data_IF_745760946458
#
_entry.id   IF_745760946458
#
_cell.length_a   1.000
_cell.length_b   1.000
_cell.length_c   1.000
_cell.angle_alpha   90.00
_cell.angle_beta   90.00
_cell.angle_gamma   90.00
#
_symmetry.space_group_name_H-M   'P 1'
#
loop_
_entity.id
_entity.type
_entity.pdbx_description
1 polymer ?
#
# COMPACT_ATOMS: atom_id res chain seq x y z
N UNK A 1 12.14 6.67 -11.89
CA UNK A 1 11.39 5.74 -11.23
C UNK A 1 10.64 5.93 -11.03
N UNK A 2 9.82 4.50 -11.09
CA UNK A 2 8.16 3.79 -11.07
C UNK A 2 7.36 4.06 -9.93
N UNK A 3 8.04 4.35 -8.94
CA UNK A 3 8.00 4.43 -7.57
C UNK A 3 7.21 5.22 -6.91
N UNK A 4 5.93 5.64 -7.82
CA UNK A 4 4.92 7.07 -7.52
C UNK A 4 3.98 6.17 -7.22
N UNK A 5 3.32 5.25 -7.41
CA UNK A 5 2.05 4.86 -7.00
C UNK A 5 2.19 3.33 -7.00
N UNK A 6 1.53 2.72 -6.02
CA UNK A 6 2.18 1.28 -5.53
C UNK A 6 0.53 0.22 -6.16
N UNK A 7 0.53 -1.12 -6.50
CA UNK A 7 -0.28 -2.01 -6.04
C UNK A 7 0.27 -2.99 -5.52
N UNK A 8 -0.52 -3.46 -4.77
CA UNK A 8 -0.41 -4.76 -3.80
C UNK A 8 -1.50 -5.71 -4.18
N UNK A 9 -1.04 -6.77 -5.02
CA UNK A 9 -2.51 -7.69 -5.23
C UNK A 9 -1.63 -9.06 -3.69
N UNK A 10 -2.73 -8.97 -3.39
CA UNK A 10 -2.10 -10.60 -2.35
C UNK A 10 -2.79 -11.99 -3.11
N UNK A 11 -1.82 -12.55 -3.62
CA UNK A 11 -1.84 -14.06 -4.20
C UNK A 11 -2.71 -14.75 -3.18
N UNK A 12 -2.30 -14.85 -2.02
CA UNK A 12 -2.72 -15.98 -1.58
C UNK A 12 -1.73 -16.13 0.75
N UNK A 13 -2.18 -16.48 1.30
CA UNK A 13 -1.18 -17.05 2.49
C UNK A 13 -2.07 -18.33 3.13
N UNK A 14 -1.05 -18.87 4.34
CA UNK A 14 -1.51 -20.29 4.69
C UNK A 14 -2.64 -19.99 5.81
N UNK A 15 -3.18 -21.14 5.92
CA UNK A 15 -4.14 -21.20 6.80
C UNK A 15 -3.85 -21.34 7.67
N UNK A 16 -2.82 -21.44 8.59
CA UNK A 16 -2.18 -20.73 10.03
C UNK A 16 -1.60 -19.09 10.19
N UNK A 17 -2.31 -18.51 8.76
CA UNK A 17 -1.85 -16.78 8.82
C UNK A 17 -2.72 -15.90 9.57
N UNK A 18 -2.06 -15.79 10.66
CA UNK A 18 -2.70 -14.40 11.27
C UNK A 18 -3.06 -13.26 10.41
N UNK A 19 -3.54 -13.03 10.57
CA UNK A 19 -3.76 -11.47 9.77
C UNK A 19 -2.69 -10.29 9.72
N UNK A 20 -2.00 -10.27 9.00
CA UNK A 20 -1.38 -9.03 8.74
C UNK A 20 -1.49 -7.91 7.61
N UNK A 21 -2.04 -6.77 8.81
CA UNK A 21 -2.09 -5.51 7.73
C UNK A 21 -1.34 -4.96 7.46
N UNK A 22 -1.29 -4.11 6.05
CA UNK A 22 -0.52 -3.20 5.99
C UNK A 22 -0.66 -1.53 6.28
N UNK A 23 -0.20 -1.08 7.19
CA UNK A 23 -0.29 -0.05 7.58
C UNK A 23 0.41 1.58 6.60
N UNK A 24 -0.39 1.98 6.49
CA UNK A 24 -0.53 3.56 5.60
C UNK A 24 -0.97 4.30 6.50
N UNK A 25 0.28 5.73 6.31
CA UNK A 25 -0.44 6.86 7.03
C UNK A 25 -0.51 8.01 5.68
N UNK A 26 -1.75 8.41 5.83
CA UNK A 26 -2.41 8.92 4.42
C UNK A 26 -1.77 10.62 4.46
N UNK A 27 -2.40 11.44 3.93
CA UNK A 27 -1.36 12.44 3.27
C UNK A 27 -2.64 13.78 4.04
N UNK A 28 -3.45 13.31 4.87
CA UNK A 28 -4.09 14.13 6.11
C UNK A 28 -4.12 13.37 7.50
N UNK A 29 -2.95 12.59 7.30
CA UNK A 29 -2.22 12.08 8.76
C UNK A 29 -2.95 10.81 9.20
N UNK A 30 -4.02 10.12 8.63
CA UNK A 30 -5.13 9.61 9.11
C UNK A 30 -3.74 7.99 9.41
N UNK A 31 -4.16 7.56 10.00
CA UNK A 31 -3.25 6.07 10.12
C UNK A 31 -4.36 4.85 9.59
N UNK A 32 -4.19 4.25 8.02
CA UNK A 32 -5.17 2.90 7.84
C UNK A 32 -4.27 1.91 7.95
N UNK A 33 -4.82 0.91 8.36
CA UNK A 33 -4.64 -0.37 8.45
C UNK A 33 -5.49 -1.39 7.55
N UNK A 34 -4.67 -2.11 6.78
CA UNK A 34 -5.37 -2.48 5.95
C UNK A 34 -4.86 -4.53 5.68
N UNK A 35 -5.96 -5.34 6.23
CA UNK A 35 -5.83 -6.83 6.17
C UNK A 35 -6.46 -7.31 4.30
N UNK A 36 -5.39 -7.60 3.78
CA UNK A 36 -5.94 -8.66 1.99
C UNK A 36 -6.41 -9.56 2.51
N UNK A 37 -7.36 -10.22 1.58
CA UNK A 37 -7.70 -11.11 1.41
C UNK A 37 -6.99 -11.74 0.03
N UNK A 38 -7.43 -12.94 0.35
CA UNK A 38 -6.52 -13.78 -1.25
C UNK A 38 -7.60 -12.92 -2.46
N UNK A 39 -6.92 -12.53 -3.70
CA UNK A 39 -7.51 -11.89 -4.47
C UNK A 39 -7.76 -10.17 -4.36
N UNK A 40 -7.59 -9.63 -3.23
CA UNK A 40 -7.78 -8.05 -3.00
C UNK A 40 -6.28 -7.42 -3.68
N UNK A 41 -6.80 -6.10 -4.19
CA UNK A 41 -6.04 -5.11 -4.36
C UNK A 41 -6.21 -3.88 -3.64
N UNK A 42 -4.70 -3.64 -3.85
CA UNK A 42 -4.74 -2.09 -2.78
C UNK A 42 -4.15 -1.20 -3.94
N UNK A 43 -4.30 0.11 -4.26
CA UNK A 43 -3.55 1.12 -5.25
C UNK A 43 -3.06 2.41 -3.83
N UNK A 44 -2.48 2.61 -3.87
CA UNK A 44 -2.18 3.71 -2.87
C UNK A 44 -0.70 4.45 -3.31
N UNK A 45 -0.30 5.95 -2.99
CA UNK A 45 0.39 6.45 -3.37
C UNK A 45 1.85 6.91 -2.71
N UNK A 46 2.24 5.18 -2.75
CA UNK A 46 3.48 5.04 -2.35
C UNK A 46 5.03 5.43 -1.79
N UNK A 47 4.95 6.64 -3.35
CA UNK A 47 6.16 7.49 -3.12
C UNK A 47 5.80 8.93 -1.74
N UNK A 48 4.78 8.81 -1.11
CA UNK A 48 4.41 9.87 -0.59
C UNK A 48 3.96 9.57 0.83
N UNK A 49 3.33 8.89 0.84
CA UNK A 49 2.08 7.79 2.34
C UNK A 49 3.41 7.03 2.68
N UNK A 50 3.47 7.41 4.09
CA UNK A 50 4.63 6.65 4.56
C UNK A 50 3.39 5.28 5.10
N UNK A 51 4.29 4.12 4.71
CA UNK A 51 3.92 2.62 4.90
C UNK A 51 4.91 1.89 5.45
N UNK A 52 4.34 0.91 6.00
CA UNK A 52 5.21 -0.77 6.24
C UNK A 52 4.04 -1.12 6.94
N UNK A 53 4.75 -2.96 7.11
CA UNK A 53 4.06 -3.60 7.60
C UNK A 53 5.00 -3.92 9.49
N UNK A 54 4.78 -2.88 10.49
CA UNK A 54 5.09 -2.67 11.04
C UNK A 54 4.87 -4.22 12.54
N UNK A 55 4.04 -5.16 12.67
CA UNK A 55 3.37 -6.26 13.17
C UNK A 55 4.23 -7.20 12.29
N UNK A 56 5.18 -7.94 13.36
CA UNK A 56 5.75 -9.64 12.98
C UNK A 56 4.70 -9.90 12.19
N UNK A 57 4.76 -10.75 11.19
CA UNK A 57 3.80 -11.89 10.44
C UNK A 57 4.03 -13.35 11.06
N UNK A 58 2.92 -13.85 11.45
CA UNK A 58 2.79 -14.71 11.88
C UNK A 58 1.94 -15.91 11.20
N UNK A 59 2.82 -17.20 10.70
CA UNK A 59 2.03 -17.81 9.56
C UNK A 59 3.14 -18.71 8.89
N UNK A 60 2.76 -19.64 8.31
CA UNK A 60 3.79 -20.34 7.75
C UNK A 60 4.18 -19.66 6.31
N UNK A 61 3.51 -19.30 5.81
CA UNK A 61 3.39 -18.26 4.31
C UNK A 61 2.38 -16.92 4.29
N UNK A 62 3.13 -16.47 3.15
CA UNK A 62 1.99 -14.63 3.09
C UNK A 62 2.57 -14.33 1.65
N UNK A 63 1.75 -14.82 0.30
CA UNK A 63 2.62 -14.45 -1.10
C UNK A 63 1.50 -12.97 -1.24
N UNK A 64 2.66 -12.11 -1.92
CA UNK A 64 1.49 -10.70 -2.72
C UNK A 64 2.63 -10.47 -3.81
N UNK A 65 1.89 -10.08 -4.80
CA UNK A 65 2.43 -9.23 -5.72
C UNK A 65 2.32 -7.57 -5.58
N UNK A 66 4.13 -6.70 -6.13
CA UNK A 66 4.22 -5.82 -5.79
C UNK A 66 4.27 -5.33 -6.94
N UNK A 67 3.54 -4.19 -7.82
CA UNK A 67 3.55 -3.21 -8.93
C UNK A 67 3.88 -2.24 -8.56
N UNK A 68 4.68 -1.06 -9.08
CA UNK A 68 4.83 -0.11 -9.04
C UNK A 68 4.80 0.88 -10.86
N UNK A 69 4.28 1.82 -10.66
CA UNK A 69 3.58 2.70 -11.67
C UNK A 69 3.77 4.12 -11.34
N UNK A 70 4.09 5.03 -12.45
CA UNK A 70 4.01 6.42 -12.59
C UNK A 70 3.22 6.98 -13.77
N UNK A 71 3.01 8.23 -13.61
CA UNK A 71 1.99 8.93 -14.68
C UNK A 71 2.84 8.51 -16.16
N UNK A 72 1.79 8.57 -17.49
CA UNK A 72 2.07 8.52 -18.63
C UNK A 72 2.10 9.55 -19.38
N UNK A 73 2.72 10.40 -18.82
CA UNK A 73 2.18 11.98 -19.88
C UNK A 73 3.77 12.70 -20.20
N UNK A 74 3.60 13.79 -21.16
CA UNK A 74 4.91 13.64 -22.22
C UNK A 74 5.21 14.84 -20.78
N UNK A 75 4.16 15.62 -20.16
CA UNK A 75 4.43 16.46 -19.00
C UNK A 75 5.49 15.95 -17.89
N UNK A 76 5.05 14.76 -17.19
CA UNK A 76 5.60 13.82 -16.50
C UNK A 76 7.07 13.78 -16.85
N UNK A 77 7.01 13.53 -18.08
CA UNK A 77 8.44 12.70 -18.69
C UNK A 77 9.06 13.73 -19.13
N UNK A 78 8.76 15.13 -19.17
CA UNK A 78 9.31 16.46 -19.30
C UNK A 78 10.58 16.43 -18.33
N UNK A 79 10.16 16.13 -17.18
CA UNK A 79 11.14 16.44 -15.67
C UNK A 79 11.85 15.33 -14.83
N UNK A 80 12.73 15.82 -14.27
CA UNK A 80 13.19 14.40 -13.43
C UNK A 80 12.88 14.59 -11.92
N UNK A 81 11.96 13.88 -11.78
CA UNK A 81 11.40 13.66 -10.27
C UNK A 81 11.91 13.12 -9.17
N UNK A 82 12.91 12.68 -9.60
CA UNK A 82 13.88 11.61 -8.59
C UNK A 82 13.97 12.62 -7.24
N UNK A 83 14.42 13.37 -7.31
CA UNK A 83 14.33 14.43 -6.02
C UNK A 83 13.31 14.29 -5.55
N UNK A 84 11.72 14.75 -5.98
CA UNK A 84 10.34 15.39 -5.38
C UNK A 84 10.29 13.51 -4.70
N UNK A 85 10.47 12.46 -5.84
CA UNK A 85 10.31 11.60 -5.02
C UNK A 85 11.00 10.33 -3.93
N UNK A 86 12.04 11.13 -3.37
CA UNK A 86 12.79 10.21 -2.41
C UNK A 86 13.26 11.82 -1.26
N UNK A 87 12.82 12.88 -1.83
CA UNK A 87 13.41 13.97 -0.49
C UNK A 87 12.24 15.28 -0.74
N UNK A 88 11.18 14.67 -1.06
CA UNK A 88 9.77 16.03 -0.89
C UNK A 88 8.93 15.41 1.02
N UNK A 89 9.47 17.01 1.32
CA UNK A 89 9.25 16.57 2.44
C UNK A 89 7.67 18.19 2.50
N UNK A 90 6.84 18.00 3.33
CA UNK A 90 5.92 19.19 3.09
C UNK A 90 7.04 20.20 3.45
N UNK A 91 6.12 21.42 3.00
CA UNK A 91 6.85 22.64 2.99
C UNK A 91 6.78 23.16 4.56
N UNK A 92 5.75 22.83 5.46
CA UNK A 92 5.29 23.03 6.44
C UNK A 92 6.44 22.67 7.64
N UNK A 93 7.38 21.42 6.72
CA UNK A 93 8.13 20.87 7.82
C UNK A 93 9.44 21.44 8.12
N UNK A 94 9.65 22.18 7.68
CA UNK A 94 10.70 23.43 8.22
C UNK A 94 10.41 24.19 9.69
N UNK A 95 9.17 24.38 9.65
CA UNK A 95 8.56 24.76 11.35
C UNK A 95 8.63 23.65 12.19
N UNK A 96 10.19 24.47 13.21
CA UNK A 96 10.40 23.41 14.33
C UNK A 96 8.91 23.63 15.05
N UNK A 97 8.33 22.13 15.28
CA UNK A 97 7.43 22.41 16.49
C UNK A 97 7.90 22.42 17.81
N UNK A 98 6.85 23.31 18.72
CA UNK A 98 6.99 24.03 19.93
C UNK A 98 7.76 22.55 20.63
N UNK A 99 8.93 23.44 21.48
CA UNK A 99 9.63 22.81 22.49
C UNK A 99 9.27 21.78 23.54
N UNK A 100 7.88 21.90 23.69
CA UNK A 100 7.12 22.11 25.11
C UNK A 100 6.37 20.41 24.68
N UNK A 101 6.80 19.66 23.87
CA UNK A 101 5.93 18.23 23.78
C UNK A 101 6.72 16.54 23.75
N UNK A 102 6.36 16.37 25.05
CA UNK A 102 7.02 15.08 25.37
C UNK A 102 6.44 13.92 23.92
N UNK A 103 7.23 14.04 23.01
CA UNK A 103 6.67 13.41 21.98
C UNK A 103 7.17 11.30 22.09
N UNK A 104 6.44 10.68 21.57
CA UNK A 104 7.19 9.53 21.96
C UNK A 104 8.73 9.28 21.21
N UNK A 105 9.34 8.05 21.40
CA UNK A 105 10.57 7.93 20.90
C UNK A 105 10.63 7.30 19.19
N UNK A 106 11.01 7.84 18.87
CA UNK A 106 11.32 7.06 17.18
C UNK A 106 12.53 6.78 17.02
N UNK A 107 13.26 5.57 16.70
CA UNK A 107 14.15 4.61 16.45
C UNK A 107 14.34 4.45 14.85
N UNK A 108 15.12 4.86 14.47
CA UNK A 108 15.21 4.49 12.59
C UNK A 108 16.29 3.22 12.83
N UNK A 109 15.55 1.86 12.22
CA UNK A 109 16.36 0.94 11.71
C UNK A 109 16.54 0.57 10.27
N UNK A 110 17.64 1.36 9.86
CA UNK A 110 18.27 1.06 8.61
C UNK A 110 17.06 1.93 7.68
N UNK A 111 16.15 1.48 6.62
CA UNK A 111 15.02 2.04 6.06
C UNK A 111 13.61 1.99 6.70
N UNK A 112 13.67 1.16 7.94
CA UNK A 112 12.10 1.74 8.66
C UNK A 112 12.32 2.15 9.58
N UNK A 113 11.68 2.44 10.74
CA UNK A 113 11.74 2.53 11.97
C UNK A 113 10.67 2.57 12.99
N UNK A 114 10.84 2.70 13.94
CA UNK A 114 10.19 1.50 15.23
C UNK A 114 10.11 2.94 16.29
N UNK A 115 8.73 2.85 16.86
CA UNK A 115 8.48 3.57 18.48
C UNK A 115 8.63 2.85 18.98
N UNK A 116 9.67 2.46 19.78
CA UNK A 116 9.81 1.09 20.89
C UNK A 116 8.51 0.85 22.02
N UNK A 117 8.11 2.12 22.49
CA UNK A 117 7.02 1.95 23.09
C UNK A 117 6.07 1.64 23.14
N UNK A 118 5.49 1.14 22.12
CA UNK A 118 4.33 1.34 21.30
C UNK A 118 4.12 -0.10 20.64
N UNK A 119 3.26 -0.25 20.81
CA UNK A 119 2.34 -1.92 20.06
C UNK A 119 2.96 -2.32 18.90
N UNK A 120 3.27 -3.14 18.39
CA UNK A 120 3.80 -3.11 17.09
C UNK A 120 5.16 -2.13 16.55
N UNK A 121 5.52 -1.17 17.40
CA UNK A 121 6.68 -0.43 17.14
C UNK A 121 6.17 1.21 16.49
N UNK A 122 5.03 1.09 16.58
CA UNK A 122 4.21 2.34 16.39
C UNK A 122 2.83 2.85 16.69
N UNK A 123 2.83 4.27 17.17
CA UNK A 123 1.78 4.42 18.14
C UNK A 123 0.53 5.08 17.55
N UNK A 124 0.55 5.44 16.48
CA UNK A 124 -0.84 5.68 15.72
C UNK A 124 -1.42 4.58 15.01
N UNK A 125 -1.13 3.52 15.17
CA UNK A 125 -2.20 2.19 15.13
C UNK A 125 -3.20 2.06 16.67
N UNK A 126 -3.46 2.85 17.51
CA UNK A 126 -4.33 2.69 18.60
C UNK A 126 -5.44 2.88 17.87
N UNK A 127 -5.36 4.92 17.01
CA UNK A 127 -6.54 5.14 16.29
C UNK A 127 -6.60 4.65 14.92
N UNK A 128 -5.78 3.91 14.61
CA UNK A 128 -6.09 3.47 13.14
C UNK A 128 -7.40 3.21 12.57
N UNK A 129 -7.94 3.71 11.30
CA UNK A 129 -8.99 3.37 10.22
C UNK A 129 -8.71 1.92 9.82
N UNK A 130 -9.43 1.19 10.42
CA UNK A 130 -9.16 -0.33 9.87
C UNK A 130 -10.48 -0.68 8.24
N UNK A 131 -9.13 -1.16 7.63
CA UNK A 131 -9.85 -1.88 6.34
C UNK A 131 -9.84 -3.35 6.37
N UNK A 132 -10.51 -3.88 6.00
CA UNK A 132 -10.73 -5.89 5.91
C UNK A 132 -10.83 -6.40 4.40
N UNK A 133 -10.68 -7.16 3.75
CA UNK A 133 -11.24 -7.89 2.99
C UNK A 133 -12.40 -8.60 3.22
N UNK A 134 -13.12 -9.20 2.25
CA UNK A 134 -12.76 -9.58 0.63
C UNK A 134 -13.20 -8.11 0.25
N UNK A 135 -12.77 -7.68 -0.93
CA UNK A 135 -13.26 -6.54 -1.63
C UNK A 135 -14.06 -7.27 -2.41
N UNK A 136 -14.93 -5.91 -2.96
CA UNK A 136 -16.09 -6.05 -3.76
C UNK A 136 -15.38 -5.77 -5.17
N UNK A 137 -15.56 -7.40 -5.71
CA UNK A 137 -15.20 -7.74 -6.99
C UNK A 137 -15.65 -6.50 -7.84
N UNK A 138 -14.60 -6.32 -8.90
CA UNK A 138 -14.90 -5.11 -10.24
C UNK A 138 -15.13 -3.46 -9.96
N UNK A 139 -14.97 -3.53 -8.55
CA UNK A 139 -15.08 -2.59 -7.61
C UNK A 139 -14.03 -1.33 -7.26
N UNK A 140 -13.53 -0.45 -7.25
CA UNK A 140 -12.65 0.27 -6.14
C UNK A 140 -13.14 1.02 -5.13
N UNK A 141 -13.01 1.39 -3.99
CA UNK A 141 -13.45 1.71 -2.74
C UNK A 141 -12.47 2.68 -2.40
N UNK A 142 -12.80 4.31 -2.56
CA UNK A 142 -11.68 4.33 -2.13
C UNK A 142 -11.60 5.18 -0.04
N UNK A 143 -10.59 6.03 0.16
CA UNK A 143 -10.47 5.94 2.01
C UNK A 143 -11.48 6.95 2.45
N UNK A 144 -12.65 7.71 1.07
CA UNK A 144 -13.71 8.33 1.61
C UNK A 144 -14.82 7.65 1.34
N UNK A 145 -14.47 6.39 1.34
CA UNK A 145 -16.38 5.46 0.97
C UNK A 145 -16.72 5.28 0.12
N UNK A 146 -16.33 6.05 -1.24
CA UNK A 146 -16.63 6.07 -3.01
C UNK A 146 -16.45 4.97 -3.53
N UNK A 147 -17.36 4.47 -4.40
CA UNK A 147 -17.15 2.92 -4.81
C UNK A 147 -16.88 3.55 -6.69
N UNK A 148 -16.33 2.71 -7.34
CA UNK A 148 -16.27 2.81 -8.78
C UNK A 148 -16.06 1.60 -9.74
N UNK A 149 -16.65 1.72 -10.71
CA UNK A 149 -15.94 0.76 -11.65
C UNK A 149 -14.85 0.26 -12.10
N UNK A 150 -14.11 -0.76 -11.31
CA UNK A 150 -12.38 -1.09 -11.74
C UNK A 150 -12.05 -0.81 -13.56
N UNK A 151 -13.03 -1.26 -13.97
CA UNK A 151 -13.20 -1.13 -15.63
C UNK A 151 -14.13 0.03 -15.99
N UNK A 152 -14.23 1.60 -15.88
CA UNK A 152 -14.87 2.39 -16.21
C UNK A 152 -15.74 2.04 -17.61
N UNK A 153 -14.64 1.99 -18.34
CA UNK A 153 -14.75 1.76 -19.89
C UNK A 153 -15.24 0.74 -20.72
N UNK A 154 -15.77 -0.49 -19.59
CA UNK A 154 -16.04 -1.78 -19.86
C UNK A 154 -14.62 -2.45 -19.74
N UNK A 155 -15.10 -4.36 -19.65
CA UNK A 155 -14.06 -4.77 -19.47
C UNK A 155 -13.13 -4.82 -20.55
N UNK A 156 -11.65 -5.11 -20.48
CA UNK A 156 -10.78 -5.01 -22.16
C UNK A 156 -11.32 -6.43 -22.60
N UNK A 157 -11.79 -6.84 -23.50
CA UNK A 157 -12.36 -7.81 -24.18
C UNK A 157 -11.27 -8.51 -24.05
N UNK A 158 -11.71 -9.70 -23.15
CA UNK A 158 -10.78 -10.78 -23.13
C UNK A 158 -11.13 -12.04 -24.82
N UNK A 159 -10.32 -11.52 -25.54
CA UNK A 159 -10.05 -12.17 -26.80
C UNK A 159 -9.17 -13.45 -26.22
N UNK A 160 -9.91 -14.43 -25.31
CA UNK A 160 -9.89 -15.70 -25.43
C UNK A 160 -9.28 -16.37 -26.49
N UNK A 161 -8.55 -16.39 -27.16
CA UNK A 161 -7.93 -17.21 -28.06
C UNK A 161 -7.78 -18.57 -27.97
N UNK A 162 -8.49 -19.42 -27.58
CA UNK A 162 -9.38 -20.40 -26.95
C UNK A 162 -8.12 -21.53 -28.29
N UNK A 163 -6.57 -21.72 -27.49
CA UNK A 163 -5.84 -22.69 -28.05
C UNK A 163 -5.74 -23.90 -27.08
N UNK A 164 -7.25 -24.81 -27.43
CA UNK A 164 -7.01 -26.18 -26.18
C UNK A 164 -5.84 -26.79 -26.46
N UNK A 165 -5.00 -26.44 -25.24
CA UNK A 165 -4.01 -27.34 -25.35
C UNK A 165 -3.89 -29.36 -25.23
N UNK A 166 -3.76 -29.46 -26.44
CA UNK A 166 -4.01 -31.22 -26.05
C UNK A 166 -3.09 -31.87 -25.31
N UNK A 167 -3.50 -32.52 -24.50
CA UNK A 167 -2.31 -33.04 -23.76
C UNK A 167 -1.90 -34.43 -25.17
N UNK A 168 -0.38 -34.13 -25.04
CA UNK A 168 0.58 -35.42 -25.51
C UNK A 168 0.55 -36.36 -24.60
N UNK A 169 0.44 -37.16 -24.24
CA UNK A 169 0.73 -38.45 -23.34
C UNK A 169 1.99 -39.02 -23.86
N UNK A 170 3.08 -39.05 -23.39
CA UNK A 170 4.27 -40.26 -23.26
C UNK A 170 4.82 -40.28 -22.16
#
# INVERSE_FOLDING_TARGET
NTHIISCILHVDSSDDAEPWPIVIEDLHGNTHQVILTPGDMLLYESSKCFHGRPQRFNGSWYSSIFIHYYPDTDEWRSVNHEYEIHYSVALDWFHQPPKDDTYETLEMRGTSMREPECEHGWCSLKDAIQWKGPAKKDIVMTTGGKEYPLFPNGEPSSQTNGDSAKEEDE
#
